data_IF_602553343616
#
_entry.id   IF_602553343616
#
_cell.length_a   1.000
_cell.length_b   1.000
_cell.length_c   1.000
_cell.angle_alpha   90.00
_cell.angle_beta   90.00
_cell.angle_gamma   90.00
#
_symmetry.space_group_name_H-M   'P 1'
#
loop_
_entity.id
_entity.type
_entity.pdbx_description
1 polymer ?
#
# COMPACT_ATOMS: atom_id res chain seq x y z
N UNK A 1 41.64 -1.22 -26.01
CA UNK A 1 40.97 -0.55 -25.49
C UNK A 1 40.82 -0.51 -24.21
N UNK A 2 40.97 0.76 -23.43
CA UNK A 2 40.74 0.87 -22.00
C UNK A 2 39.20 0.71 -21.77
N UNK A 3 38.84 -0.20 -20.85
CA UNK A 3 37.77 -0.32 -20.23
C UNK A 3 36.73 1.25 -19.89
N UNK A 4 35.71 1.29 -20.27
CA UNK A 4 34.70 2.07 -19.65
C UNK A 4 33.73 1.93 -18.84
N UNK A 5 33.94 2.34 -17.88
CA UNK A 5 32.77 2.03 -16.80
C UNK A 5 31.72 2.92 -17.05
N UNK A 6 30.69 2.07 -16.95
CA UNK A 6 29.35 3.09 -17.20
C UNK A 6 28.52 2.99 -15.72
N UNK A 7 27.79 3.94 -15.72
CA UNK A 7 26.73 4.09 -14.15
C UNK A 7 25.84 4.89 -14.40
N UNK A 8 24.56 4.41 -13.86
CA UNK A 8 22.86 4.89 -14.17
C UNK A 8 23.28 6.24 -13.80
N UNK A 9 23.01 6.98 -14.41
CA UNK A 9 22.60 8.44 -14.22
C UNK A 9 21.36 9.14 -13.27
N UNK A 10 21.43 9.07 -12.08
CA UNK A 10 20.49 9.43 -10.60
C UNK A 10 19.35 10.34 -11.30
N UNK A 11 19.75 11.39 -12.27
CA UNK A 11 18.64 12.74 -13.00
C UNK A 11 18.28 11.90 -14.29
N UNK A 12 19.05 10.83 -14.42
CA UNK A 12 18.20 10.63 -15.80
C UNK A 12 16.11 10.06 -15.70
N UNK A 13 15.95 9.97 -14.81
CA UNK A 13 14.54 10.10 -14.55
C UNK A 13 14.14 10.01 -12.94
N UNK A 14 12.28 9.91 -12.46
CA UNK A 14 12.15 10.19 -11.35
C UNK A 14 10.89 9.33 -11.60
N UNK A 15 10.66 8.96 -10.18
CA UNK A 15 9.52 8.13 -10.04
C UNK A 15 8.75 8.69 -8.68
N UNK A 16 7.31 9.55 -9.25
CA UNK A 16 6.20 9.10 -7.99
C UNK A 16 5.69 7.77 -7.23
N UNK A 17 6.04 7.40 -6.00
CA UNK A 17 5.15 6.47 -5.34
C UNK A 17 4.02 7.33 -4.27
N UNK A 18 3.12 6.97 -4.52
CA UNK A 18 1.70 7.52 -3.95
C UNK A 18 0.90 6.00 -3.06
N UNK A 19 0.68 5.71 -1.74
CA UNK A 19 0.03 4.93 -1.03
C UNK A 19 -0.79 5.93 0.18
N UNK A 20 -2.31 4.84 -0.16
CA UNK A 20 -2.95 5.41 1.21
C UNK A 20 -3.54 4.08 1.99
N UNK A 21 -3.71 5.07 3.19
CA UNK A 21 -4.74 3.53 4.12
C UNK A 21 -5.75 4.16 4.99
N UNK A 22 -5.92 3.50 6.27
CA UNK A 22 -7.12 3.31 6.90
C UNK A 22 -6.90 5.67 7.18
N UNK A 23 -5.49 5.54 7.81
CA UNK A 23 -5.29 6.87 8.93
C UNK A 23 -4.12 7.78 7.96
N UNK A 24 -3.36 7.31 6.99
CA UNK A 24 -2.38 8.65 6.50
C UNK A 24 -2.21 8.26 4.49
N UNK A 25 -1.97 9.65 3.97
CA UNK A 25 -1.54 8.96 2.64
C UNK A 25 -0.41 9.57 2.92
N UNK A 26 0.56 8.25 1.80
CA UNK A 26 2.11 8.73 1.79
C UNK A 26 2.42 9.05 0.79
N UNK A 27 3.46 10.09 -0.02
CA UNK A 27 3.94 10.12 -1.30
C UNK A 27 5.67 10.74 -1.20
N UNK A 28 6.29 9.85 -2.22
CA UNK A 28 7.81 9.69 -2.14
C UNK A 28 7.72 10.37 -3.66
N UNK A 29 9.34 10.50 -3.53
CA UNK A 29 9.73 10.38 -4.82
C UNK A 29 11.30 9.85 -4.79
N UNK A 30 11.45 9.25 -6.31
CA UNK A 30 12.97 8.47 -6.69
C UNK A 30 13.32 8.73 -7.27
N UNK A 31 14.53 9.04 -7.36
CA UNK A 31 15.57 8.92 -8.79
C UNK A 31 15.71 7.74 -9.13
N UNK A 32 16.54 8.09 -10.66
CA UNK A 32 16.28 6.67 -10.98
C UNK A 32 17.57 5.54 -11.19
N UNK A 33 18.42 6.23 -9.32
CA UNK A 33 18.79 4.93 -8.76
C UNK A 33 17.91 4.63 -7.97
N UNK A 34 17.17 4.82 -7.23
CA UNK A 34 16.12 4.81 -6.51
C UNK A 34 16.01 4.55 -5.37
N UNK A 35 17.19 6.08 -5.46
CA UNK A 35 17.28 6.98 -3.87
C UNK A 35 16.02 8.01 -3.44
N UNK A 36 15.72 7.77 -2.54
CA UNK A 36 14.56 8.32 -2.02
C UNK A 36 15.02 10.04 -1.57
N UNK A 37 14.30 10.96 -2.62
CA UNK A 37 14.44 12.32 -2.66
C UNK A 37 13.57 13.37 -2.37
N UNK A 38 12.00 12.73 -1.98
CA UNK A 38 11.36 13.55 -1.59
C UNK A 38 10.23 12.49 -0.32
N UNK A 39 10.01 12.74 0.73
CA UNK A 39 8.98 12.07 1.35
C UNK A 39 7.97 12.57 2.03
N UNK A 40 6.77 12.70 2.00
CA UNK A 40 5.73 13.45 2.92
C UNK A 40 4.59 12.21 3.28
N UNK A 41 4.12 12.54 4.31
CA UNK A 41 2.82 12.06 5.09
C UNK A 41 2.12 12.92 5.33
N UNK A 42 0.45 12.37 5.29
CA UNK A 42 -0.50 13.36 5.57
C UNK A 42 -1.23 12.56 6.36
N UNK A 43 -1.82 12.34 7.89
CA UNK A 43 -2.65 12.05 8.24
C UNK A 43 -4.22 12.46 7.73
N UNK A 44 -4.71 11.35 7.40
CA UNK A 44 -6.20 11.27 7.53
C UNK A 44 -6.83 10.48 7.97
N UNK A 45 -8.40 10.64 8.28
CA UNK A 45 -9.40 9.50 8.91
C UNK A 45 -10.19 9.59 7.72
N UNK A 46 -10.11 8.02 6.97
CA UNK A 46 -10.99 7.60 5.41
C UNK A 46 -12.43 7.37 5.67
N UNK A 47 -12.40 7.25 7.08
CA UNK A 47 -14.08 7.01 7.81
C UNK A 47 -15.22 7.95 7.39
N UNK A 48 -14.18 9.16 7.54
CA UNK A 48 -14.91 10.46 7.52
C UNK A 48 -15.09 11.00 6.26
N UNK A 49 -14.58 10.40 4.60
CA UNK A 49 -14.28 10.94 3.78
C UNK A 49 -15.04 10.28 2.87
N UNK A 50 -15.63 10.78 1.65
CA UNK A 50 -15.79 10.04 0.48
C UNK A 50 -14.88 10.13 -0.79
N UNK A 51 -14.95 8.81 -1.84
CA UNK A 51 -13.94 8.55 -2.32
C UNK A 51 -13.52 9.87 -3.24
N UNK A 52 -14.12 10.48 -3.39
CA UNK A 52 -13.30 11.77 -4.17
C UNK A 52 -12.84 12.66 -3.45
N UNK A 53 -13.22 12.86 -2.02
CA UNK A 53 -12.51 13.83 -1.04
C UNK A 53 -10.82 12.78 -1.00
N UNK A 54 -10.85 11.72 -1.15
CA UNK A 54 -9.69 10.99 -0.90
C UNK A 54 -8.56 10.62 -2.01
N UNK A 55 -9.33 10.48 -2.92
CA UNK A 55 -8.32 10.73 -4.82
C UNK A 55 -8.11 12.60 -4.56
N UNK A 56 -8.64 13.42 -4.69
CA UNK A 56 -8.36 14.75 -4.49
C UNK A 56 -7.29 14.94 -3.54
N UNK A 57 -6.86 14.48 -2.43
CA UNK A 57 -6.32 14.62 -1.64
C UNK A 57 -4.84 13.49 -2.11
N UNK A 58 -4.85 12.85 -2.68
CA UNK A 58 -3.99 11.92 -3.40
C UNK A 58 -3.66 12.55 -4.33
N UNK A 59 -3.98 13.07 -5.06
CA UNK A 59 -3.77 14.26 -6.69
C UNK A 59 -2.70 15.43 -5.70
N UNK A 60 -3.11 15.82 -4.61
CA UNK A 60 -2.44 16.51 -4.15
C UNK A 60 -1.11 16.69 -3.66
N UNK A 61 -1.04 15.60 -2.66
CA UNK A 61 0.08 14.98 -2.65
C UNK A 61 1.36 14.76 -3.71
N UNK A 62 0.63 14.28 -4.86
CA UNK A 62 1.43 13.30 -5.65
C UNK A 62 2.03 15.44 -6.49
N UNK A 63 0.93 16.10 -6.44
CA UNK A 63 0.88 17.96 -7.15
C UNK A 63 2.19 18.34 -6.08
N UNK A 64 1.89 18.22 -4.79
CA UNK A 64 2.86 18.63 -3.89
C UNK A 64 4.70 18.12 -3.77
N UNK A 65 4.49 16.67 -4.49
CA UNK A 65 5.94 15.60 -5.05
C UNK A 65 6.52 16.17 -6.11
N UNK A 66 5.65 16.58 -7.09
CA UNK A 66 6.38 17.21 -8.34
C UNK A 66 6.15 18.87 -8.29
N UNK A 67 6.12 19.50 -7.53
CA UNK A 67 5.88 20.69 -6.97
C UNK A 67 7.33 20.95 -6.40
N UNK A 68 7.86 19.65 -5.47
CA UNK A 68 9.07 20.06 -5.05
C UNK A 68 10.28 19.59 -5.90
N UNK A 69 10.15 18.49 -6.47
CA UNK A 69 11.03 18.25 -8.18
C UNK A 69 11.11 19.83 -8.89
N UNK A 70 10.49 20.36 -8.97
CA UNK A 70 10.94 22.04 -9.96
C UNK A 70 10.81 21.25 -11.67
N UNK A 71 11.88 21.90 -11.89
CA UNK A 71 12.04 21.66 -13.61
C UNK A 71 12.50 20.19 -13.56
N UNK A 72 12.59 19.55 -12.51
CA UNK A 72 12.66 18.17 -12.60
C UNK A 72 11.82 17.21 -12.50
N UNK A 73 10.78 17.84 -12.63
CA UNK A 73 9.48 17.01 -13.12
C UNK A 73 9.02 17.11 -14.16
N UNK A 74 9.15 17.38 -15.49
CA UNK A 74 9.68 17.07 -16.71
C UNK A 74 10.14 15.63 -17.31
N UNK A 75 10.89 15.54 -16.38
CA UNK A 75 11.47 13.53 -16.06
C UNK A 75 10.63 12.80 -15.32
N UNK A 76 9.74 13.10 -15.27
CA UNK A 76 8.74 12.08 -14.15
C UNK A 76 8.49 11.19 -15.70
N UNK A 77 8.83 9.96 -14.91
CA UNK A 77 8.46 8.71 -16.26
C UNK A 77 7.31 7.76 -15.54
N UNK A 78 7.22 7.85 -14.38
CA UNK A 78 5.65 7.42 -13.75
C UNK A 78 5.42 7.50 -12.76
N UNK A 79 3.65 6.91 -12.13
CA UNK A 79 3.42 6.93 -10.95
C UNK A 79 3.21 5.34 -10.41
N UNK A 80 3.43 5.49 -9.02
CA UNK A 80 2.98 3.66 -8.69
C UNK A 80 1.85 4.45 -7.61
N UNK A 81 1.21 3.37 -7.67
CA UNK A 81 0.43 3.94 -6.55
C UNK A 81 -0.80 2.09 -5.51
N UNK A 82 0.16 2.64 -4.25
CA UNK A 82 -0.58 1.04 -3.46
C UNK A 82 -2.07 2.27 -3.45
N UNK A 83 -3.14 0.83 -3.05
CA UNK A 83 -4.16 1.02 -2.52
C UNK A 83 -4.65 0.37 -1.11
N UNK A 84 -5.90 0.34 -0.95
CA UNK A 84 -6.21 -0.52 0.40
C UNK A 84 -6.93 -1.27 -0.51
N UNK A 85 -7.66 -2.47 0.37
CA UNK A 85 -8.51 -3.10 0.01
C UNK A 85 -8.52 -4.05 -1.05
N UNK A 86 -9.69 -4.32 -2.23
CA UNK A 86 -9.93 -4.87 -3.04
C UNK A 86 -9.34 -4.37 -4.26
N UNK A 87 -8.89 -4.65 -5.38
CA UNK A 87 -7.81 -4.01 -6.29
C UNK A 87 -7.77 -5.24 -8.04
N UNK A 88 -8.02 -4.36 -9.09
CA UNK A 88 -7.75 -5.03 -10.14
C UNK A 88 -6.68 -4.65 -10.58
N UNK A 89 -5.33 -5.13 -10.32
CA UNK A 89 -4.44 -4.15 -10.40
C UNK A 89 -3.95 -4.44 -12.22
N UNK A 90 -4.68 -5.29 -13.04
CA UNK A 90 -4.51 -5.31 -14.63
C UNK A 90 -5.38 -4.09 -15.84
N UNK A 91 -6.27 -4.10 -14.46
CA UNK A 91 -7.25 -3.04 -15.46
C UNK A 91 -6.94 -1.62 -14.75
N UNK A 92 -6.30 -1.40 -13.31
CA UNK A 92 -5.87 -0.16 -12.96
C UNK A 92 -7.36 -0.03 -11.69
N UNK A 93 -8.09 -1.04 -11.37
CA UNK A 93 -9.53 -0.71 -10.84
C UNK A 93 -9.04 -0.76 -9.16
N UNK A 94 -9.35 0.20 -8.64
CA UNK A 94 -9.88 0.02 -7.13
C UNK A 94 -11.67 -0.94 -7.46
N UNK A 95 -11.74 -2.02 -6.66
CA UNK A 95 -13.00 -2.89 -6.86
C UNK A 95 -13.77 -2.25 -4.98
N UNK A 96 -13.14 -2.13 -4.11
CA UNK A 96 -13.59 -1.79 -2.73
C UNK A 96 -13.06 -1.78 -1.94
N UNK A 97 -13.11 -0.90 -1.01
CA UNK A 97 -12.39 -0.85 0.55
C UNK A 97 -13.10 -0.61 1.63
N UNK A 98 -13.18 -1.46 2.85
CA UNK A 98 -14.43 -1.51 4.24
C UNK A 98 -14.32 -0.40 4.84
N UNK A 99 -13.28 0.26 4.83
CA UNK A 99 -13.23 1.48 5.42
C UNK A 99 -13.66 2.61 5.02
N UNK A 100 -14.29 2.78 3.63
CA UNK A 100 -14.71 4.27 2.92
C UNK A 100 -15.63 3.39 1.95
N UNK A 101 -16.80 3.59 2.01
CA UNK A 101 -18.51 3.22 1.58
C UNK A 101 -18.46 3.75 0.17
N UNK A 102 -18.22 4.27 -0.21
CA UNK A 102 -18.58 4.87 -2.09
C UNK A 102 -17.02 4.63 -2.92
N UNK A 103 -16.22 3.69 -2.32
CA UNK A 103 -14.85 3.42 -2.86
C UNK A 103 -15.30 1.57 -3.37
N UNK A 104 -16.12 2.01 -4.68
CA UNK A 104 -16.24 0.76 -5.40
C UNK A 104 -16.19 0.98 -7.16
N UNK A 105 -15.10 0.22 -7.76
CA UNK A 105 -15.00 0.14 -8.76
C UNK A 105 -14.33 1.32 -9.69
N UNK A 106 -13.73 1.87 -8.96
CA UNK A 106 -13.12 3.70 -9.08
C UNK A 106 -11.85 3.09 -10.01
N UNK A 107 -12.03 3.98 -11.51
CA UNK A 107 -10.73 3.39 -12.54
C UNK A 107 -9.33 4.42 -11.72
N UNK A 108 -8.91 3.96 -10.74
CA UNK A 108 -7.67 5.35 -10.62
C UNK A 108 -6.56 4.94 -11.02
N UNK A 109 -6.43 4.27 -11.87
CA UNK A 109 -5.00 4.50 -13.09
C UNK A 109 -5.65 5.69 -13.99
N UNK A 110 -6.47 5.09 -14.54
CA UNK A 110 -7.12 5.92 -15.87
C UNK A 110 -6.77 7.69 -15.11
N UNK A 111 -7.97 7.49 -14.00
CA UNK A 111 -7.68 8.67 -13.84
C UNK A 111 -6.43 9.74 -13.41
N UNK A 112 -5.36 9.00 -12.65
CA UNK A 112 -4.32 9.97 -12.62
C UNK A 112 -3.53 9.94 -14.05
N UNK A 113 -3.59 8.80 -14.83
CA UNK A 113 -2.95 9.09 -15.99
C UNK A 113 -3.50 10.23 -16.78
N UNK A 114 -4.96 10.29 -16.88
CA UNK A 114 -5.55 11.74 -17.17
C UNK A 114 -4.87 13.02 -16.81
N UNK A 115 -4.62 12.82 -15.00
CA UNK A 115 -4.52 14.23 -14.50
C UNK A 115 -3.13 14.96 -15.03
N UNK A 116 -2.30 13.75 -15.07
CA UNK A 116 -0.52 13.98 -14.55
C UNK A 116 -0.01 13.70 -15.86
N UNK A 117 -0.65 13.04 -16.95
CA UNK A 117 -0.25 12.53 -18.03
C UNK A 117 0.95 11.76 -18.24
N UNK A 118 1.40 10.94 -17.19
CA UNK A 118 2.32 10.42 -16.83
C UNK A 118 1.82 8.95 -16.71
N UNK A 119 2.66 7.81 -16.93
CA UNK A 119 2.13 6.21 -16.88
C UNK A 119 1.62 6.12 -15.72
N UNK A 120 0.78 5.50 -14.83
CA UNK A 120 0.71 4.94 -14.22
C UNK A 120 0.33 3.47 -13.68
N UNK A 121 0.96 3.30 -12.50
CA UNK A 121 0.97 1.68 -12.19
C UNK A 121 -0.25 1.34 -10.40
N UNK A 122 -0.84 0.80 -10.78
CA UNK A 122 -1.54 0.54 -9.37
C UNK A 122 -1.62 -0.63 -8.94
N UNK A 123 -1.17 -1.14 -7.59
CA UNK A 123 -1.92 -2.43 -6.65
C UNK A 123 -2.15 -2.59 -5.77
N UNK A 124 -2.68 -3.41 -5.40
CA UNK A 124 -2.78 -3.45 -3.30
C UNK A 124 -1.52 -3.17 -2.64
N UNK A 125 -1.79 -1.99 -2.10
CA UNK A 125 -0.53 -1.93 -0.66
C UNK A 125 0.20 -3.01 -0.42
N UNK A 126 -0.50 -3.79 -0.03
CA UNK A 126 0.19 -5.22 0.69
C UNK A 126 0.94 -6.10 -1.00
N UNK A 127 0.75 -5.77 -2.48
CA UNK A 127 1.52 -5.98 -3.07
C UNK A 127 2.81 -5.34 -3.44
N UNK A 128 2.27 -3.86 -3.76
CA UNK A 128 3.00 -3.09 -3.05
C UNK A 128 4.14 -3.10 -2.23
N UNK A 129 4.00 -3.39 -1.23
CA UNK A 129 5.36 -3.78 -0.04
C UNK A 129 5.93 -5.15 -0.67
N UNK A 130 5.38 -5.86 -1.00
CA UNK A 130 6.13 -7.10 -1.39
C UNK A 130 7.19 -6.84 -2.38
N UNK A 131 6.73 -6.24 -3.41
CA UNK A 131 7.80 -5.63 -4.90
C UNK A 131 9.16 -4.45 -3.79
N UNK A 132 8.72 -3.83 -2.53
CA UNK A 132 9.34 -2.98 -2.25
C UNK A 132 10.86 -3.84 -1.28
N UNK A 133 10.26 -4.64 -0.36
CA UNK A 133 11.29 -5.29 -0.09
C UNK A 133 11.95 -6.47 -0.70
N UNK A 134 11.32 -7.12 -1.65
CA UNK A 134 12.09 -8.01 -2.72
C UNK A 134 12.82 -7.01 -3.56
N UNK A 135 12.95 -6.03 -3.61
CA UNK A 135 14.27 -5.06 -4.57
C UNK A 135 14.76 -4.11 -3.27
N UNK A 136 14.47 -3.56 -2.76
CA UNK A 136 15.15 -2.80 -1.70
C UNK A 136 16.01 -3.69 -1.00
N UNK A 137 15.61 -4.92 0.03
CA UNK A 137 16.05 -5.86 0.72
C UNK A 137 16.88 -7.04 -0.01
N UNK A 138 16.03 -7.72 -0.75
CA UNK A 138 16.76 -8.80 -1.03
C UNK A 138 17.89 -8.75 -2.78
N UNK A 139 17.47 -7.45 -3.24
CA UNK A 139 18.33 -7.12 -4.04
C UNK A 139 17.59 -8.27 -5.38
N UNK A 140 16.55 -8.61 -5.67
CA UNK A 140 15.32 -9.30 -6.07
C UNK A 140 16.34 -10.63 -6.64
N UNK A 141 16.76 -11.24 -5.65
CA UNK A 141 17.66 -12.56 -5.26
C UNK A 141 17.12 -13.62 -4.79
N UNK A 142 15.62 -13.17 -4.10
CA UNK A 142 14.94 -14.30 -3.49
C UNK A 142 13.69 -14.74 -4.84
N UNK A 143 14.28 -15.89 -4.75
CA UNK A 143 13.11 -16.46 -5.84
C UNK A 143 11.33 -16.57 -5.14
N UNK A 144 11.50 -17.24 -4.37
CA UNK A 144 10.84 -17.81 -3.42
C UNK A 144 10.80 -17.68 -1.89
N UNK A 145 9.48 -16.63 -1.45
CA UNK A 145 9.01 -16.07 -0.05
C UNK A 145 7.93 -16.51 0.52
N UNK A 146 7.37 -16.65 2.00
CA UNK A 146 6.38 -16.02 2.47
C UNK A 146 6.22 -14.56 2.91
N UNK A 147 5.76 -13.76 2.68
CA UNK A 147 5.23 -12.56 2.58
C UNK A 147 3.98 -12.81 3.80
N UNK A 148 4.46 -12.17 5.14
CA UNK A 148 3.55 -11.67 6.46
C UNK A 148 3.51 -10.68 6.85
N UNK A 149 2.02 -10.03 6.48
CA UNK A 149 2.33 -8.64 7.00
C UNK A 149 0.79 -8.82 8.13
N UNK A 150 1.29 -8.21 9.18
CA UNK A 150 0.10 -7.75 10.64
C UNK A 150 0.46 -5.99 10.72
N UNK A 151 -0.75 -5.87 10.14
CA UNK A 151 -1.50 -4.29 10.63
C UNK A 151 -2.78 -4.23 10.81
N UNK A 152 -3.30 -3.55 10.25
CA UNK A 152 -5.05 -3.23 10.32
C UNK A 152 -6.03 -4.51 10.25
N UNK A 153 -4.50 -5.50 9.66
CA UNK A 153 -5.39 -6.84 9.39
C UNK A 153 -4.20 -7.67 9.16
N UNK A 154 -4.54 -9.20 8.74
CA UNK A 154 -3.42 -10.05 9.03
C UNK A 154 -3.34 -10.62 7.39
N UNK A 155 -2.35 -10.58 6.62
CA UNK A 155 -2.13 -11.26 4.98
C UNK A 155 -0.65 -11.93 5.06
N UNK A 156 -0.95 -13.05 4.23
CA UNK A 156 0.08 -13.85 4.04
C UNK A 156 0.08 -14.27 2.63
N UNK A 157 1.43 -13.90 1.79
CA UNK A 157 1.43 -13.99 0.63
C UNK A 157 2.66 -14.80 -0.45
N UNK A 158 2.43 -16.00 -0.41
CA UNK A 158 3.13 -16.50 -1.32
C UNK A 158 3.72 -16.21 -2.20
N UNK A 159 5.13 -15.97 -2.20
CA UNK A 159 5.92 -15.06 -3.68
C UNK A 159 6.60 -16.38 -4.27
N UNK A 160 5.93 -17.24 -5.57
CA UNK A 160 6.85 -18.34 -5.60
C UNK A 160 6.84 -18.27 -7.77
N UNK A 161 8.41 -18.48 -7.94
CA UNK A 161 8.85 -17.72 -9.03
C UNK A 161 9.05 -16.35 -9.10
N UNK A 162 9.62 -15.77 -8.20
CA UNK A 162 9.61 -14.19 -8.50
C UNK A 162 7.95 -13.10 -8.55
N UNK A 163 7.18 -14.05 -8.36
CA UNK A 163 5.69 -13.76 -8.77
C UNK A 163 4.77 -13.95 -7.17
N UNK A 164 4.09 -12.49 -6.66
CA UNK A 164 3.01 -12.88 -5.57
C UNK A 164 1.91 -13.93 -6.12
N UNK A 165 1.43 -14.86 -5.29
CA UNK A 165 0.47 -15.97 -5.72
C UNK A 165 -0.75 -14.68 -5.18
N UNK A 166 -1.46 -14.19 -6.33
CA UNK A 166 -2.78 -13.16 -6.06
C UNK A 166 -4.04 -14.02 -6.17
N UNK A 167 -3.90 -15.24 -6.68
CA UNK A 167 -5.20 -15.71 -6.73
C UNK A 167 -6.15 -15.57 -8.10
N UNK A 168 -7.37 -16.14 -8.23
CA UNK A 168 -7.91 -15.76 -9.19
C UNK A 168 -8.60 -14.23 -9.62
N UNK A 169 -9.16 -13.88 -8.61
CA UNK A 169 -9.61 -12.70 -8.41
C UNK A 169 -9.14 -11.59 -7.48
N UNK A 170 -7.62 -12.16 -7.32
CA UNK A 170 -7.19 -10.66 -6.29
C UNK A 170 -7.15 -11.48 -4.91
N UNK A 171 -7.96 -12.04 -4.53
CA UNK A 171 -8.19 -12.42 -3.03
C UNK A 171 -7.14 -13.50 -2.33
N UNK A 172 -5.84 -13.47 -2.70
CA UNK A 172 -5.09 -14.36 -2.38
C UNK A 172 -4.16 -13.72 -0.71
N UNK A 173 -4.33 -14.63 0.05
CA UNK A 173 -3.30 -14.57 1.36
C UNK A 173 -4.35 -13.78 2.47
N UNK A 174 -5.67 -13.81 2.56
CA UNK A 174 -6.81 -13.22 3.42
C UNK A 174 -6.87 -14.31 4.63
N UNK A 175 -5.12 -14.35 5.32
CA UNK A 175 -5.55 -15.15 6.72
C UNK A 175 -5.74 -14.75 7.83
N UNK A 176 -6.62 -13.39 8.17
CA UNK A 176 -6.51 -12.61 8.58
C UNK A 176 -8.17 -12.84 9.15
N UNK A 177 -8.83 -13.60 8.22
CA UNK A 177 -10.14 -13.89 8.15
C UNK A 177 -10.41 -15.50 8.51
N UNK A 178 -9.28 -16.41 8.47
CA UNK A 178 -9.45 -17.81 9.45
C UNK A 178 -9.86 -17.36 10.47
N UNK A 179 -10.81 -18.96 10.84
CA UNK A 179 -11.28 -18.56 12.22
C UNK A 179 -10.50 -19.16 13.16
N UNK A 180 -10.30 -18.95 14.48
CA UNK A 180 -8.99 -19.44 15.53
C UNK A 180 -10.43 -19.49 16.71
N UNK A 181 -9.40 -20.78 17.40
CA UNK A 181 -10.36 -21.55 18.39
C UNK A 181 -9.94 -20.54 19.74
N UNK A 182 -11.32 -19.89 20.34
CA UNK A 182 -11.86 -19.15 21.24
C UNK A 182 -12.41 -17.87 20.91
N UNK A 183 -11.66 -17.55 19.71
CA UNK A 183 -12.15 -16.44 19.22
C UNK A 183 -13.61 -15.38 19.43
N UNK A 184 -14.03 -14.92 19.82
CA UNK A 184 -15.30 -14.38 20.29
C UNK A 184 -15.19 -12.74 19.69
N UNK A 185 -14.64 -12.28 18.89
CA UNK A 185 -14.67 -10.53 19.06
C UNK A 185 -15.30 -10.87 17.11
N UNK A 186 -15.99 -9.77 17.65
CA UNK A 186 -16.89 -9.26 15.79
C UNK A 186 -15.22 -9.24 15.27
N UNK A 187 -15.51 -9.63 13.70
CA UNK A 187 -14.19 -8.93 12.70
C UNK A 187 -15.00 -7.87 12.32
N UNK A 188 -14.22 -7.01 11.50
CA UNK A 188 -14.47 -5.91 10.39
C UNK A 188 -15.67 -6.64 9.34
N UNK A 189 -15.32 -7.67 8.57
CA UNK A 189 -16.37 -8.62 8.11
C UNK A 189 -17.53 -9.02 8.14
N UNK A 190 -18.15 -8.62 9.50
CA UNK A 190 -18.90 -9.39 10.25
C UNK A 190 -18.87 -10.42 10.71
N UNK A 191 -17.71 -11.10 10.69
CA UNK A 191 -17.56 -12.61 11.06
C UNK A 191 -17.39 -12.39 12.52
N UNK A 192 -17.55 -14.02 13.67
CA UNK A 192 -16.84 -13.43 14.86
C UNK A 192 -15.38 -14.70 14.44
N UNK A 193 -14.61 -14.14 15.61
CA UNK A 193 -13.38 -15.24 15.75
C UNK A 193 -12.81 -15.24 14.72
N UNK A 194 -12.79 -14.61 13.45
CA UNK A 194 -11.48 -13.83 12.66
C UNK A 194 -10.05 -13.94 13.35
N UNK A 195 -8.69 -14.11 12.55
CA UNK A 195 -7.60 -14.00 13.54
C UNK A 195 -7.26 -12.26 13.54
N UNK A 196 -8.02 -11.54 12.30
CA UNK A 196 -7.93 -10.38 12.12
C UNK A 196 -8.19 -9.49 13.75
N UNK A 197 -9.13 -10.15 14.44
CA UNK A 197 -9.97 -9.73 15.66
C UNK A 197 -8.85 -10.09 16.82
N UNK A 198 -7.85 -10.54 16.60
CA UNK A 198 -7.24 -11.05 17.52
C UNK A 198 -5.89 -11.11 17.46
N UNK A 199 -4.85 -10.28 16.65
CA UNK A 199 -3.40 -9.87 15.98
C UNK A 199 -3.70 -8.88 15.61
N UNK A 200 -4.75 -8.06 14.69
CA UNK A 200 -4.67 -6.86 14.05
C UNK A 200 -3.78 -5.71 15.26
N UNK A 201 -3.36 -4.36 14.79
CA UNK A 201 -3.15 -3.37 15.59
C UNK A 201 -4.23 -2.96 16.35
N UNK A 202 -5.76 -2.97 15.72
CA UNK A 202 -6.72 -2.36 16.75
C UNK A 202 -6.67 -3.46 17.59
N UNK A 203 -6.44 -4.47 17.44
CA UNK A 203 -7.56 -5.73 18.22
C UNK A 203 -6.46 -5.74 19.21
N UNK A 204 -5.03 -5.24 19.20
CA UNK A 204 -4.16 -5.28 20.15
C UNK A 204 -4.55 -4.11 21.07
N UNK A 205 -4.51 -3.11 20.25
CA UNK A 205 -4.54 -1.97 21.70
C UNK A 205 -5.84 -2.15 22.35
N UNK A 206 -7.04 -2.74 21.67
CA UNK A 206 -8.37 -2.94 22.63
C UNK A 206 -7.89 -3.97 23.87
N UNK A 207 -7.11 -4.90 23.50
CA UNK A 207 -6.53 -5.76 24.17
C UNK A 207 -6.31 -5.49 25.55
N UNK A 208 -5.09 -4.15 25.36
CA UNK A 208 -4.18 -3.49 26.09
C UNK A 208 -5.48 -2.55 27.07
N UNK A 209 -6.34 -2.18 26.26
CA UNK A 209 -7.46 -0.84 26.81
C UNK A 209 -8.15 -2.28 27.94
N UNK A 210 -8.77 -2.83 27.58
CA UNK A 210 -9.56 -3.87 28.12
C UNK A 210 -9.10 -4.15 29.44
N UNK A 211 -6.92 -4.69 29.42
CA UNK A 211 -6.87 -5.07 30.19
C UNK A 211 -5.93 -4.49 31.29
N UNK A 212 -6.07 -2.81 31.22
CA UNK A 212 -6.18 -1.63 31.75
C UNK A 212 -7.28 -1.45 32.92
N UNK A 213 -8.43 -1.42 32.15
CA UNK A 213 -9.59 -1.47 32.47
C UNK A 213 -10.36 -2.62 33.79
N UNK A 214 -9.57 -3.85 33.60
CA UNK A 214 -9.31 -4.70 34.60
C UNK A 214 -7.95 -5.21 35.44
N UNK A 215 -7.67 -4.26 35.38
CA UNK A 215 -5.74 -3.55 36.73
C UNK A 215 -5.34 -4.98 36.00
N UNK A 216 -5.22 -5.80 35.12
CA UNK A 216 -4.25 -6.30 34.37
C UNK A 216 -3.29 -5.81 34.18
N UNK A 217 -3.18 -4.53 33.20
CA UNK A 217 -1.86 -3.96 33.10
C UNK A 217 -2.11 -2.68 34.07
N UNK A 218 -0.60 -2.20 34.38
CA UNK A 218 -0.81 -0.76 34.78
C UNK A 218 -0.74 0.50 33.66
N UNK A 219 -1.35 1.73 33.73
CA UNK A 219 -0.72 2.92 32.89
C UNK A 219 0.55 2.66 32.69
#
# INVERSE_FOLDING_TARGET
RKPVWLRINPEGGYFLGVEFNRNAIHCVALDFTGKLIYDAERNIETSEKTADQVLELVKKMIYDGIAFLGEKSKKVIGIGIGIPGYSDANRGIAISYSHLKDWKNIPVKDILEKEFHVTCYMDNNVNVMIFAYKWLVYGGKCEDMLFVSIRTGARVIPIINNQPVRGTCGYSGELGHVKVSGGSRICSCGRYGCLNSEISDVAIVNKIIDGIKVGRFRE
#
